data_IF_992052986532
#
_entry.id   IF_992052986532
#
_cell.length_a   1.000
_cell.length_b   1.000
_cell.length_c   1.000
_cell.angle_alpha   90.00
_cell.angle_beta   90.00
_cell.angle_gamma   90.00
#
_symmetry.space_group_name_H-M   'P 1'
#
loop_
_entity.id
_entity.type
_entity.pdbx_description
1 polymer ?
#
# COMPACT_ATOMS: atom_id res chain seq x y z
N UNK A 1 -0.57 -11.94 -7.00
CA UNK A 1 -0.42 -12.68 -8.05
C UNK A 1 -1.34 -13.30 -8.88
N UNK A 2 -2.65 -13.25 -8.09
CA UNK A 2 -3.96 -13.91 -8.59
C UNK A 2 -4.42 -13.72 -9.50
N UNK A 3 -4.53 -12.49 -9.84
CA UNK A 3 -4.65 -11.73 -11.39
C UNK A 3 -4.12 -12.12 -12.42
N UNK A 4 -2.62 -12.52 -12.53
CA UNK A 4 -1.99 -12.73 -13.55
C UNK A 4 -1.28 -14.04 -13.35
N UNK A 5 -1.91 -14.90 -12.21
CA UNK A 5 -2.56 -16.48 -12.90
C UNK A 5 -3.90 -16.60 -13.09
N UNK A 6 -4.65 -16.12 -13.75
CA UNK A 6 -5.95 -16.24 -14.40
C UNK A 6 -6.05 -15.34 -15.79
N UNK A 7 -4.90 -14.52 -15.84
CA UNK A 7 -5.19 -13.29 -16.89
C UNK A 7 -3.41 -13.30 -16.83
N UNK A 8 -2.66 -13.68 -17.50
CA UNK A 8 -1.10 -13.47 -17.51
C UNK A 8 -0.94 -12.19 -18.67
N UNK A 9 -1.32 -11.67 -18.92
CA UNK A 9 -1.55 -10.27 -20.40
C UNK A 9 -2.35 -9.04 -19.13
N UNK A 10 -3.46 -9.16 -17.84
CA UNK A 10 -3.52 -8.25 -16.94
C UNK A 10 -2.46 -7.15 -16.74
N UNK A 11 -3.15 -6.16 -17.30
CA UNK A 11 -2.72 -4.82 -17.13
C UNK A 11 -2.19 -4.13 -15.13
N UNK A 12 -1.53 -4.70 -14.83
CA UNK A 12 -1.61 -4.41 -13.03
C UNK A 12 -0.50 -3.23 -13.08
N UNK A 13 -1.33 -1.96 -12.11
CA UNK A 13 -0.39 -0.85 -12.25
C UNK A 13 -0.81 -0.53 -10.59
N UNK A 14 0.76 -0.46 -9.79
CA UNK A 14 1.02 0.11 -8.49
C UNK A 14 1.60 1.24 -8.86
N UNK A 15 1.40 1.99 -7.39
CA UNK A 15 1.97 3.41 -7.26
C UNK A 15 2.04 3.80 -6.03
N UNK A 16 2.44 5.24 -5.43
CA UNK A 16 2.38 6.01 -4.57
C UNK A 16 1.17 7.46 -5.09
N UNK A 17 0.49 7.40 -4.35
CA UNK A 17 -0.63 8.43 -4.68
C UNK A 17 0.41 10.11 -4.93
N UNK A 18 1.52 10.29 -4.69
CA UNK A 18 2.12 11.04 -5.04
C UNK A 18 2.57 11.05 -6.24
N UNK A 19 3.35 9.84 -7.26
CA UNK A 19 2.90 9.43 -8.31
C UNK A 19 2.15 9.72 -9.44
N UNK A 20 1.05 9.31 -9.10
CA UNK A 20 -0.14 9.84 -9.48
C UNK A 20 -0.46 10.83 -10.07
N UNK A 21 -0.09 12.06 -8.69
CA UNK A 21 -0.35 13.48 -8.87
C UNK A 21 0.38 13.84 -9.61
N UNK A 22 1.80 13.48 -9.51
CA UNK A 22 3.51 14.01 -10.29
C UNK A 22 3.23 13.21 -11.68
N UNK A 23 2.42 12.75 -12.41
CA UNK A 23 2.58 12.23 -13.71
C UNK A 23 0.84 13.27 -14.32
N UNK A 24 0.12 13.10 -13.40
CA UNK A 24 -0.72 14.02 -14.09
C UNK A 24 -0.26 15.26 -14.34
N UNK A 25 0.60 15.89 -13.49
CA UNK A 25 1.15 17.65 -13.33
C UNK A 25 1.94 17.73 -14.68
N UNK A 26 2.57 16.34 -14.94
CA UNK A 26 3.02 16.21 -16.03
C UNK A 26 2.79 16.28 -17.45
N UNK A 27 1.60 15.56 -17.47
CA UNK A 27 1.02 15.47 -18.15
C UNK A 27 -0.24 16.73 -18.99
N UNK A 28 -0.74 17.36 -17.96
CA UNK A 28 -0.83 18.95 -17.86
C UNK A 28 0.27 19.86 -18.41
N UNK A 29 1.48 19.55 -18.16
CA UNK A 29 2.42 20.47 -18.82
C UNK A 29 2.59 20.28 -20.02
N UNK A 30 2.21 19.24 -20.84
CA UNK A 30 3.01 18.10 -22.03
C UNK A 30 1.25 18.41 -22.91
N UNK A 31 0.82 19.00 -22.38
CA UNK A 31 -0.62 19.12 -23.03
C UNK A 31 -1.45 17.09 -23.45
N UNK A 32 -0.83 16.74 -22.58
CA UNK A 32 -1.18 14.76 -22.75
C UNK A 32 -1.94 14.44 -21.61
N UNK A 33 -3.03 15.16 -21.14
CA UNK A 33 -3.51 14.77 -19.92
C UNK A 33 -4.75 13.42 -20.40
N UNK A 34 -4.82 13.44 -21.80
CA UNK A 34 -5.98 12.33 -22.87
C UNK A 34 -5.13 11.31 -22.94
N UNK A 35 -3.99 11.13 -22.74
CA UNK A 35 -3.39 9.39 -22.82
C UNK A 35 -3.10 9.72 -21.57
N UNK A 36 -2.83 10.32 -20.00
CA UNK A 36 -2.60 9.76 -18.69
C UNK A 36 -4.35 9.28 -18.17
N UNK A 37 -5.36 9.83 -19.10
CA UNK A 37 -6.62 9.51 -18.56
C UNK A 37 -6.81 8.16 -19.31
N UNK A 38 -6.36 7.55 -20.73
CA UNK A 38 -6.22 6.47 -21.14
C UNK A 38 -5.39 5.24 -20.57
N UNK A 39 -4.46 5.72 -19.82
CA UNK A 39 -3.51 4.67 -19.48
C UNK A 39 -3.86 4.45 -18.16
N UNK A 40 -4.71 4.93 -17.15
CA UNK A 40 -4.63 4.53 -15.96
C UNK A 40 -6.26 4.01 -15.89
N UNK A 41 -7.26 4.40 -16.72
CA UNK A 41 -8.41 3.79 -17.37
C UNK A 41 -8.35 2.34 -17.74
N UNK A 42 -7.40 2.03 -18.44
CA UNK A 42 -7.35 1.08 -19.08
C UNK A 42 -6.28 -0.74 -18.60
N UNK A 43 -6.60 -0.16 -17.35
CA UNK A 43 -5.48 -1.58 -16.04
C UNK A 43 -6.85 -1.95 -15.77
N UNK A 44 -6.30 -3.36 -15.82
CA UNK A 44 -7.26 -4.53 -14.73
C UNK A 44 -7.50 -4.44 -13.32
N UNK A 45 -6.57 -3.56 -12.90
CA UNK A 45 -6.29 -3.47 -11.42
C UNK A 45 -5.24 -2.28 -11.34
N UNK A 46 -5.86 -1.06 -10.36
CA UNK A 46 -4.76 0.07 -9.97
C UNK A 46 -4.51 -0.23 -8.53
N UNK A 47 -3.58 -0.48 -8.10
CA UNK A 47 -3.41 -0.01 -6.32
C UNK A 47 -2.65 1.10 -5.90
N UNK A 48 -2.80 2.02 -5.02
CA UNK A 48 -2.62 3.24 -4.55
C UNK A 48 -1.92 3.18 -3.77
N UNK A 49 -0.77 3.06 -3.41
CA UNK A 49 0.07 3.12 -1.80
C UNK A 49 -0.22 4.72 -1.39
N UNK A 50 -0.52 4.83 0.41
CA UNK A 50 -0.60 6.05 0.65
C UNK A 50 -1.39 7.40 0.13
N UNK A 51 -2.96 6.77 0.16
CA UNK A 51 -3.64 8.10 -0.26
C UNK A 51 -4.15 9.16 0.31
N UNK A 52 -3.24 9.51 2.05
CA UNK A 52 -3.32 10.72 2.64
C UNK A 52 -2.83 11.46 1.77
N UNK A 53 -1.63 11.75 0.79
CA UNK A 53 -1.12 12.56 0.23
C UNK A 53 -1.54 13.14 -0.91
N UNK A 54 -2.76 12.52 -1.30
CA UNK A 54 -4.00 13.38 -2.28
C UNK A 54 -4.62 14.96 -1.53
N UNK A 55 -4.24 14.67 -0.25
CA UNK A 55 -5.02 15.63 1.25
C UNK A 55 -4.49 16.97 0.19
N UNK A 56 -5.61 17.96 0.30
CA UNK A 56 -5.48 19.56 -0.25
C UNK A 56 -4.71 19.71 -2.00
N UNK A 57 -4.89 18.55 -2.58
CA UNK A 57 -4.50 18.55 -4.26
C UNK A 57 -5.64 17.99 -5.00
N UNK A 58 -6.70 19.12 -4.80
CA UNK A 58 -7.86 19.04 -5.40
C UNK A 58 -7.89 19.01 -7.19
N UNK A 59 -7.41 19.35 -8.45
CA UNK A 59 -7.29 18.60 -9.20
C UNK A 59 -7.07 17.49 -9.81
N UNK A 60 -6.19 16.88 -8.50
CA UNK A 60 -5.51 15.31 -8.42
C UNK A 60 -6.64 14.51 -7.78
N UNK A 61 -7.25 15.11 -6.53
CA UNK A 61 -8.13 14.09 -6.48
C UNK A 61 -9.69 14.30 -6.86
N UNK A 62 -9.82 15.55 -8.38
CA UNK A 62 -11.21 15.17 -9.04
C UNK A 62 -10.55 14.13 -9.83
N UNK A 63 -9.35 14.18 -10.44
CA UNK A 63 -9.18 13.40 -11.75
C UNK A 63 -9.21 11.58 -11.41
N UNK A 64 -8.47 11.58 -9.79
CA UNK A 64 -8.40 10.45 -9.31
C UNK A 64 -9.62 9.50 -9.28
N UNK A 65 -10.65 11.02 -8.76
CA UNK A 65 -11.97 10.39 -8.50
C UNK A 65 -12.95 9.89 -9.82
N UNK A 66 -12.74 10.93 -10.68
CA UNK A 66 -12.52 10.26 -11.79
C UNK A 66 -12.29 8.93 -12.69
N UNK A 67 -11.36 8.48 -12.47
CA UNK A 67 -10.30 7.43 -12.71
C UNK A 67 -10.60 6.16 -11.81
N UNK A 68 -11.34 6.54 -10.49
CA UNK A 68 -11.66 5.51 -9.91
C UNK A 68 -12.93 5.25 -10.51
N UNK A 69 -14.06 5.81 -10.65
CA UNK A 69 -15.13 5.20 -11.03
C UNK A 69 -14.92 4.84 -12.28
N UNK A 70 -14.37 5.17 -13.07
CA UNK A 70 -14.46 4.57 -14.16
C UNK A 70 -13.71 3.23 -14.15
N UNK A 71 -13.08 2.93 -13.55
CA UNK A 71 -12.22 1.79 -13.15
C UNK A 71 -13.72 0.34 -12.53
N UNK A 72 -14.13 1.27 -11.28
CA UNK A 72 -15.10 0.21 -10.83
C UNK A 72 -16.54 -0.15 -11.10
N UNK A 73 -16.74 0.87 -12.33
CA UNK A 73 -17.99 0.72 -12.68
C UNK A 73 -17.28 0.06 -14.66
N UNK A 74 -16.57 -0.32 -14.84
CA UNK A 74 -15.40 -1.00 -15.45
C UNK A 74 -15.55 -2.46 -15.27
N UNK A 75 -15.63 -3.03 -13.95
CA UNK A 75 -15.52 -4.09 -13.08
C UNK A 75 -13.83 -4.48 -12.72
N UNK A 76 -13.26 -3.33 -12.83
CA UNK A 76 -11.58 -3.81 -12.32
C UNK A 76 -11.45 -3.25 -11.04
N UNK A 77 -10.42 -4.00 -10.77
CA UNK A 77 -9.86 -3.96 -9.16
C UNK A 77 -9.34 -2.80 -8.40
N UNK A 78 -9.78 -2.12 -7.59
CA UNK A 78 -8.90 -0.60 -6.90
C UNK A 78 -8.63 -1.40 -5.72
N UNK A 79 -7.48 -1.19 -5.38
CA UNK A 79 -6.83 -1.38 -3.76
C UNK A 79 -6.15 -0.36 -3.47
N UNK A 80 -6.29 0.19 -2.52
CA UNK A 80 -5.82 1.42 -1.91
C UNK A 80 -5.76 1.43 -0.44
N UNK A 81 -4.19 1.91 -0.21
CA UNK A 81 -3.76 1.90 1.32
C UNK A 81 -3.05 2.94 1.98
N UNK A 82 -3.79 3.07 3.18
CA UNK A 82 -3.91 4.74 4.23
C UNK A 82 -3.38 3.89 5.56
N UNK A 83 -2.21 5.19 5.48
CA UNK A 83 -1.81 5.36 7.38
C UNK A 83 -2.87 5.92 8.19
N UNK A 84 -3.90 6.38 8.10
CA UNK A 84 -5.33 6.68 8.58
C UNK A 84 -6.25 6.18 7.86
N UNK A 85 -7.72 6.18 8.55
CA UNK A 85 -8.70 5.71 8.26
C UNK A 85 -9.04 6.94 7.33
N UNK A 86 -10.07 7.03 5.75
CA UNK A 86 -10.69 7.89 4.62
C UNK A 86 -10.92 9.20 5.65
N UNK A 87 -11.55 8.99 6.54
CA UNK A 87 -12.43 9.60 7.56
C UNK A 87 -11.68 10.86 8.63
N UNK A 88 -10.64 10.43 8.27
CA UNK A 88 -9.43 11.33 9.39
C UNK A 88 -8.30 12.00 8.53
N UNK A 89 -8.55 11.55 7.16
CA UNK A 89 -7.68 12.28 6.02
C UNK A 89 -8.30 13.93 5.88
N UNK A 90 -7.64 15.01 6.62
CA UNK A 90 -8.11 16.00 6.56
C UNK A 90 -7.57 16.67 5.19
N UNK A 91 -8.63 17.93 4.16
CA UNK A 91 -8.07 17.79 3.00
C UNK A 91 -8.35 16.75 1.81
N UNK A 92 -8.71 15.67 2.47
CA UNK A 92 -9.38 14.68 1.43
C UNK A 92 -10.95 15.47 1.00
N UNK A 93 -11.49 15.10 -0.25
CA UNK A 93 -13.32 15.70 -0.16
C UNK A 93 -13.74 14.75 0.03
N UNK A 94 -14.88 14.95 0.71
CA UNK A 94 -16.00 13.84 1.16
C UNK A 94 -16.56 13.14 0.26
N UNK A 95 -16.46 13.28 -1.10
CA UNK A 95 -17.51 12.15 -2.03
C UNK A 95 -16.13 11.35 -1.72
N UNK A 96 -14.39 11.46 -1.91
CA UNK A 96 -13.71 10.36 -1.98
C UNK A 96 -14.00 9.50 -0.28
N UNK A 97 -13.97 10.12 0.77
CA UNK A 97 -13.58 9.43 2.08
C UNK A 97 -15.07 8.55 1.62
N UNK A 98 -16.20 8.54 1.15
CA UNK A 98 -17.34 8.36 1.10
C UNK A 98 -16.95 7.33 0.29
N UNK A 99 -16.32 6.96 -1.11
CA UNK A 99 -16.34 5.81 -1.94
C UNK A 99 -15.30 5.25 -1.54
N UNK A 100 -14.35 5.53 -0.36
CA UNK A 100 -13.36 4.74 0.19
C UNK A 100 -14.34 3.61 1.06
N UNK A 101 -15.03 4.47 2.06
CA UNK A 101 -15.89 3.92 2.80
C UNK A 101 -17.09 2.42 2.30
N UNK A 102 -17.21 2.60 1.10
CA UNK A 102 -18.66 1.68 0.66
C UNK A 102 -17.71 0.34 0.00
N UNK A 103 -16.29 0.55 -0.39
CA UNK A 103 -15.46 -0.74 -0.42
C UNK A 103 -15.09 -1.55 0.57
N UNK A 104 -14.66 -2.90 0.47
CA UNK A 104 -14.09 -3.76 1.52
C UNK A 104 -12.98 -2.34 2.32
N UNK A 105 -13.19 -2.31 3.40
CA UNK A 105 -12.28 -1.29 4.23
C UNK A 105 -12.10 -2.43 5.42
N UNK A 106 -10.34 -2.57 6.00
CA UNK A 106 -9.99 -3.29 6.83
C UNK A 106 -8.59 -2.55 7.05
N UNK A 107 -8.78 -2.86 9.04
CA UNK A 107 -7.75 -2.44 9.52
C UNK A 107 -6.41 -3.22 9.36
N UNK A 108 -5.55 -2.87 9.51
CA UNK A 108 -4.21 -3.35 9.61
C UNK A 108 -3.73 -3.47 11.48
N UNK A 109 -4.21 -4.16 11.86
CA UNK A 109 -3.79 -3.42 13.55
C UNK A 109 -2.27 -4.39 13.87
N UNK A 110 -1.62 -3.81 14.85
CA UNK A 110 -0.05 -4.45 15.25
C UNK A 110 -0.77 -5.62 15.56
N UNK A 111 0.12 -6.29 15.41
CA UNK A 111 0.41 -8.02 16.02
C UNK A 111 0.96 -8.38 17.11
N UNK A 112 -0.09 -9.64 17.74
CA UNK A 112 0.28 -10.08 19.09
C UNK A 112 1.66 -10.53 19.04
N UNK A 113 1.69 -10.59 20.48
CA UNK A 113 3.10 -11.45 20.53
C UNK A 113 3.84 -12.05 20.15
N UNK A 114 2.32 -13.69 19.93
CA UNK A 114 2.76 -15.00 19.20
C UNK A 114 3.15 -14.62 17.54
N UNK A 115 2.18 -13.88 16.93
CA UNK A 115 2.04 -13.50 15.50
C UNK A 115 3.63 -12.86 15.66
N UNK A 116 4.45 -11.29 16.11
CA UNK A 116 5.43 -11.29 16.33
C UNK A 116 6.57 -12.09 16.27
N UNK A 117 6.73 -13.31 16.90
CA UNK A 117 7.24 -14.25 16.65
C UNK A 117 7.33 -14.98 15.87
N UNK A 118 6.56 -15.48 15.16
CA UNK A 118 5.88 -16.18 13.60
C UNK A 118 6.56 -15.72 12.86
N UNK A 119 6.52 -13.84 12.52
CA UNK A 119 7.14 -13.14 11.82
C UNK A 119 8.24 -13.29 11.68
N UNK A 120 9.27 -12.80 13.40
CA UNK A 120 10.44 -13.48 13.53
C UNK A 120 10.93 -14.46 12.85
N UNK A 121 10.79 -15.73 13.04
CA UNK A 121 11.08 -17.43 12.43
C UNK A 121 11.01 -17.16 11.25
N UNK A 122 9.56 -16.47 10.72
CA UNK A 122 9.39 -16.54 9.03
C UNK A 122 10.64 -15.47 8.40
N UNK A 123 11.03 -14.31 8.79
CA UNK A 123 11.70 -13.67 8.37
C UNK A 123 13.28 -14.14 8.48
N UNK A 124 13.80 -14.65 9.37
CA UNK A 124 14.82 -15.52 9.51
C UNK A 124 15.20 -16.80 8.73
N UNK A 125 14.36 -17.65 8.34
CA UNK A 125 14.39 -18.46 7.44
C UNK A 125 14.61 -17.70 6.28
N UNK A 126 13.62 -16.81 5.78
CA UNK A 126 13.85 -16.29 4.13
C UNK A 126 15.12 -15.48 4.12
N UNK A 127 15.96 -14.72 5.63
CA UNK A 127 17.39 -14.48 5.44
C UNK A 127 18.51 -15.72 5.62
N UNK A 128 17.96 -17.25 5.75
CA UNK A 128 18.65 -18.27 5.88
C UNK A 128 19.39 -18.25 7.32
N UNK A 129 19.30 -17.56 8.63
CA UNK A 129 19.41 -17.05 9.23
C UNK A 129 19.12 -18.32 10.36
N UNK A 130 19.58 -19.47 11.26
CA UNK A 130 19.01 -20.16 12.45
C UNK A 130 18.71 -19.03 13.94
N UNK A 131 17.28 -18.56 13.88
CA UNK A 131 17.14 -17.88 14.87
C UNK A 131 16.50 -18.88 16.10
N UNK A 132 17.04 -19.05 17.33
CA UNK A 132 16.94 -19.78 18.14
C UNK A 132 15.50 -18.83 18.58
N UNK A 133 14.38 -19.83 19.33
CA UNK A 133 13.01 -19.59 19.31
C UNK A 133 12.85 -18.74 20.67
N UNK A 134 13.57 -18.93 21.54
CA UNK A 134 14.18 -18.24 22.89
C UNK A 134 14.22 -16.27 22.50
N UNK A 135 15.31 -16.62 21.19
CA UNK A 135 15.89 -15.05 20.81
C UNK A 135 14.79 -14.46 20.30
N UNK A 136 14.03 -15.14 19.63
CA UNK A 136 12.41 -14.56 18.61
C UNK A 136 11.95 -14.10 19.43
N UNK A 137 11.17 -14.89 20.73
CA UNK A 137 10.42 -14.60 21.78
C UNK A 137 10.75 -13.34 22.38
N UNK A 138 12.56 -13.56 22.67
CA UNK A 138 12.92 -12.28 23.57
C UNK A 138 12.71 -10.60 22.49
N UNK A 139 12.94 -10.91 21.25
CA UNK A 139 12.98 -9.80 20.62
C UNK A 139 12.00 -9.24 20.09
N UNK A 140 10.65 -10.29 20.27
CA UNK A 140 9.30 -10.32 19.98
C UNK A 140 8.61 -9.17 21.35
N UNK A 141 9.01 -9.80 22.55
CA UNK A 141 8.56 -9.07 24.25
C UNK A 141 9.27 -7.74 23.68
N UNK A 142 9.84 -7.31 23.58
CA UNK A 142 10.60 -6.23 23.55
C UNK A 142 10.10 -4.57 22.38
N UNK A 143 9.94 -5.52 21.14
CA UNK A 143 9.57 -4.72 20.11
C UNK A 143 8.14 -4.74 19.93
N UNK A 144 7.20 -4.06 20.22
CA UNK A 144 5.59 -3.93 20.34
C UNK A 144 5.03 -2.76 19.56
N UNK A 145 5.63 -2.26 18.46
CA UNK A 145 5.14 -1.41 17.83
C UNK A 145 4.80 -2.26 16.32
N UNK A 146 5.86 -2.19 15.07
CA UNK A 146 5.10 -2.36 13.74
C UNK A 146 6.06 -3.70 13.47
N UNK A 147 5.78 -3.92 12.33
CA UNK A 147 6.68 -5.09 11.79
C UNK A 147 7.83 -4.46 11.32
N UNK A 148 7.93 -3.36 10.51
CA UNK A 148 9.27 -2.91 10.37
C UNK A 148 10.11 -2.51 11.27
N UNK A 149 9.85 -2.38 12.63
CA UNK A 149 10.83 -2.14 13.61
C UNK A 149 11.23 -3.59 14.01
N UNK A 150 10.40 -4.14 14.04
CA UNK A 150 10.19 -6.17 14.46
C UNK A 150 11.50 -6.38 13.46
N UNK A 151 11.51 -6.15 12.28
CA UNK A 151 12.18 -6.58 11.21
C UNK A 151 13.87 -6.19 11.34
N UNK A 152 13.72 -5.28 11.53
CA UNK A 152 14.54 -4.16 11.58
C UNK A 152 15.84 -4.87 12.97
N UNK A 153 15.12 -4.95 14.09
CA UNK A 153 15.85 -5.55 15.17
C UNK A 153 16.40 -6.77 15.03
N UNK A 154 15.55 -7.47 14.06
CA UNK A 154 15.68 -8.97 13.53
C UNK A 154 17.05 -8.43 12.88
N UNK A 155 17.00 -7.93 11.80
CA UNK A 155 18.69 -7.20 10.94
C UNK A 155 19.82 -6.61 11.78
N UNK A 156 19.03 -6.45 12.75
CA UNK A 156 20.50 -5.65 13.86
C UNK A 156 21.31 -6.84 14.56
N UNK A 157 20.17 -7.80 14.88
CA UNK A 157 20.52 -8.81 15.83
C UNK A 157 21.84 -9.86 14.86
N UNK A 158 21.18 -9.96 13.50
CA UNK A 158 22.08 -11.20 12.76
C UNK A 158 23.19 -10.43 12.29
N UNK A 159 23.20 -8.98 11.71
CA UNK A 159 24.78 -8.24 11.70
C UNK A 159 25.52 -8.47 13.22
N UNK A 160 25.58 -8.29 14.07
CA UNK A 160 26.22 -8.47 15.45
C UNK A 160 26.70 -10.11 15.28
N UNK A 161 25.72 -10.75 15.09
CA UNK A 161 26.14 -12.38 15.46
C UNK A 161 27.20 -12.64 14.22
N UNK A 162 27.75 -12.08 13.21
CA UNK A 162 28.67 -12.22 12.27
C UNK A 162 29.77 -11.70 12.86
N UNK A 163 29.93 -10.86 13.94
CA UNK A 163 31.24 -10.16 14.54
C UNK A 163 31.63 -10.99 15.55
#
# INVERSE_FOLDING_TARGET
NHLLKKNPNAKVVYLHSERFVADMVKALQLNAINEFKRFYRSVDALLIDDIQFFARKERSQEEFFHTFNALLEGGQQVILTSDRYPKEIEGLEERLKSRFGWGLTVAVEPPELETRVAILMKKADQAKVDLPHDAAFFIAQRIRSNVRELEGALKRVIAHSHF
#
